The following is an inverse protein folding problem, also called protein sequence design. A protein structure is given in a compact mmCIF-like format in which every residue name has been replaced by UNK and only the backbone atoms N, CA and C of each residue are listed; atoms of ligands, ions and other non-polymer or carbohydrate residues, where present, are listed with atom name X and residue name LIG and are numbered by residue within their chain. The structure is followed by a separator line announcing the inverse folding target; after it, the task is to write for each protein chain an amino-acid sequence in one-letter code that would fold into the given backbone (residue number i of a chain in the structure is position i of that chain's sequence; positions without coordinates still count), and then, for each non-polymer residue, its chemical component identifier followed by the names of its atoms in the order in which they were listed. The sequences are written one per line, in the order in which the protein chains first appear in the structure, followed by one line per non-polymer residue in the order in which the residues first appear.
data_IF_391320737321
#
_entry.id   IF_391320737321
#
_cell.length_a   1.000
_cell.length_b   1.000
_cell.length_c   1.000
_cell.angle_alpha   90.00
_cell.angle_beta   90.00
_cell.angle_gamma   90.00
#
_symmetry.space_group_name_H-M   'P 1'
#
loop_
_entity.id
_entity.type
_entity.pdbx_description
1 polymer ?
#
# COMPACT_ATOMS: atom_id res chain seq x y z
N UNK A 1 -25.10 24.81 -6.82
CA UNK A 1 -24.85 23.94 -8.15
C UNK A 1 -23.11 23.60 -8.09
N UNK A 2 -22.82 22.54 -8.32
CA UNK A 2 -21.58 21.66 -7.88
C UNK A 2 -21.29 21.43 -9.90
N UNK A 3 -20.70 22.43 -10.43
CA UNK A 3 -20.42 21.75 -12.04
C UNK A 3 -19.29 20.88 -11.90
N UNK A 4 -19.73 19.40 -12.24
CA UNK A 4 -18.59 18.46 -11.77
C UNK A 4 -18.10 17.86 -13.25
N UNK A 5 -17.33 18.93 -14.42
CA UNK A 5 -16.92 18.31 -14.89
C UNK A 5 -15.59 18.18 -14.86
N UNK A 6 -14.80 16.27 -14.51
CA UNK A 6 -13.82 15.98 -14.61
C UNK A 6 -12.57 17.08 -15.60
N UNK A 7 -12.06 17.52 -15.77
CA UNK A 7 -10.57 18.11 -16.25
C UNK A 7 -9.78 16.99 -16.25
N UNK A 8 -10.41 16.07 -17.16
CA UNK A 8 -9.15 15.42 -18.10
C UNK A 8 -8.21 16.52 -18.45
N UNK A 9 -6.76 16.91 -18.46
CA UNK A 9 -5.80 17.68 -18.61
C UNK A 9 -5.12 16.69 -19.63
N UNK A 10 -5.07 17.15 -20.86
CA UNK A 10 -5.00 17.25 -22.27
C UNK A 10 -3.33 16.60 -22.16
N UNK A 11 -2.79 16.89 -21.54
CA UNK A 11 -1.09 17.01 -20.94
C UNK A 11 -1.00 15.48 -20.45
N UNK A 12 -2.10 13.98 -20.11
CA UNK A 12 -1.59 12.74 -20.20
C UNK A 12 -1.74 12.40 -21.48
N UNK A 13 -2.55 12.83 -22.75
CA UNK A 13 -2.49 12.39 -23.70
C UNK A 13 -1.26 12.46 -24.91
N UNK A 14 -0.55 13.33 -24.50
CA UNK A 14 0.41 13.88 -25.53
C UNK A 14 1.91 13.05 -25.41
N UNK A 15 2.07 12.04 -24.58
CA UNK A 15 3.65 11.52 -24.47
C UNK A 15 2.98 9.80 -24.26
N UNK A 16 2.76 8.70 -24.65
CA UNK A 16 3.40 7.70 -24.82
C UNK A 16 3.09 6.66 -25.84
N UNK A 17 3.45 6.11 -26.62
CA UNK A 17 2.68 5.03 -27.86
C UNK A 17 1.77 4.58 -27.49
N UNK A 18 0.90 4.13 -28.11
CA UNK A 18 -0.71 2.79 -27.94
C UNK A 18 -0.55 2.25 -27.72
N UNK A 19 0.53 1.10 -27.29
CA UNK A 19 1.11 -0.35 -27.24
C UNK A 19 1.02 -0.17 -25.87
N UNK A 20 1.40 0.34 -24.41
CA UNK A 20 1.43 0.43 -23.22
C UNK A 20 0.11 1.03 -22.44
N UNK A 21 -0.81 1.50 -23.15
CA UNK A 21 -2.43 1.68 -22.34
C UNK A 21 -2.87 0.17 -22.30
N UNK A 22 -3.03 0.11 -23.31
CA UNK A 22 -4.17 -1.52 -23.47
C UNK A 22 -3.41 -2.50 -22.55
N UNK A 23 -2.05 -2.46 -22.55
CA UNK A 23 -1.11 -3.80 -21.40
C UNK A 23 -1.45 -3.26 -20.22
N UNK A 24 -1.56 -1.88 -19.86
CA UNK A 24 -2.08 -1.27 -18.17
C UNK A 24 -3.42 -1.55 -18.03
N UNK A 25 -4.34 -1.33 -18.94
CA UNK A 25 -5.71 -1.34 -18.96
C UNK A 25 -5.89 -3.20 -18.31
N UNK A 26 -4.99 -3.99 -19.27
CA UNK A 26 -5.01 -5.51 -19.20
C UNK A 26 -4.76 -5.94 -17.65
N UNK A 27 -3.33 -5.10 -17.31
CA UNK A 27 -3.23 -5.33 -16.20
C UNK A 27 -3.74 -5.31 -14.68
N UNK A 28 -4.19 -4.12 -14.97
CA UNK A 28 -5.37 -3.78 -14.71
C UNK A 28 -6.86 -4.62 -14.19
N UNK A 29 -7.52 -4.92 -15.38
CA UNK A 29 -8.44 -5.88 -15.10
C UNK A 29 -7.75 -7.09 -14.78
N UNK A 30 -6.82 -7.83 -15.39
CA UNK A 30 -6.49 -9.06 -14.51
C UNK A 30 -6.45 -9.05 -13.02
N UNK A 31 -5.93 -7.61 -12.15
CA UNK A 31 -5.65 -7.43 -11.10
C UNK A 31 -6.52 -7.14 -10.34
N UNK A 32 -7.74 -7.18 -10.47
CA UNK A 32 -9.17 -6.05 -10.23
C UNK A 32 -10.22 -6.80 -10.33
N UNK A 33 -11.02 -7.48 -9.22
CA UNK A 33 -12.39 -7.90 -9.77
C UNK A 33 -13.42 -6.69 -8.67
N UNK A 34 -14.59 -6.53 -10.08
CA UNK A 34 -15.56 -5.23 -9.99
C UNK A 34 -16.65 -5.97 -9.28
N UNK A 35 -16.92 -5.55 -8.07
CA UNK A 35 -18.15 -6.28 -7.46
C UNK A 35 -19.25 -5.21 -7.26
N UNK A 36 -20.70 -5.20 -7.25
CA UNK A 36 -22.06 -4.47 -7.24
C UNK A 36 -22.29 -3.56 -6.17
N UNK A 37 -21.75 -4.50 -4.85
CA UNK A 37 -21.26 -4.36 -3.55
C UNK A 37 -20.57 -4.57 -2.70
N UNK A 38 -19.97 -4.20 -1.57
CA UNK A 38 -18.64 -4.30 -0.71
C UNK A 38 -18.94 -5.86 0.21
N UNK A 39 -20.32 -6.11 0.46
CA UNK A 39 -20.65 -7.20 0.76
C UNK A 39 -19.96 -8.43 0.10
N UNK A 40 -20.50 -8.54 -1.38
CA UNK A 40 -20.43 -9.28 -2.24
C UNK A 40 -18.62 -9.28 -2.43
N UNK A 41 -18.10 -8.35 -2.53
CA UNK A 41 -16.45 -8.38 -2.39
C UNK A 41 -15.47 -8.63 -1.13
N UNK A 42 -16.35 -8.84 -0.12
CA UNK A 42 -15.75 -9.20 1.08
C UNK A 42 -16.01 -10.49 1.33
N UNK A 43 -17.10 -11.45 1.07
CA UNK A 43 -18.00 -12.51 0.69
C UNK A 43 -17.09 -13.27 0.19
N UNK A 44 -16.71 -12.70 -1.31
CA UNK A 44 -15.89 -13.60 -2.15
C UNK A 44 -14.37 -13.08 -1.78
N UNK A 45 -13.86 -12.20 -1.02
CA UNK A 45 -12.50 -12.64 -0.88
C UNK A 45 -12.31 -13.63 0.20
N UNK A 46 -13.41 -13.10 1.09
CA UNK A 46 -12.97 -14.19 2.51
C UNK A 46 -13.16 -15.67 2.23
N UNK A 47 -13.67 -15.88 1.34
CA UNK A 47 -13.92 -17.49 0.47
C UNK A 47 -12.79 -18.00 -0.14
N UNK A 48 -11.76 -17.41 -0.54
CA UNK A 48 -10.71 -17.54 -0.62
C UNK A 48 -9.33 -18.08 0.40
N UNK A 49 -10.11 -17.01 1.86
CA UNK A 49 -8.50 -17.48 2.77
C UNK A 49 -9.01 -17.59 4.03
N UNK A 50 -10.29 -18.08 4.18
CA UNK A 50 -10.85 -18.93 5.34
C UNK A 50 -11.88 -20.29 5.24
N UNK A 51 -11.52 -20.93 5.85
CA UNK A 51 -12.73 -22.31 5.84
C UNK A 51 -13.95 -21.83 6.90
N UNK A 52 -14.98 -22.61 6.95
CA UNK A 52 -15.92 -22.60 7.81
C UNK A 52 -15.41 -23.49 9.26
N UNK A 53 -16.07 -22.56 10.35
CA UNK A 53 -15.74 -22.92 11.66
C UNK A 53 -14.56 -21.86 11.94
N UNK A 54 -13.97 -21.32 11.28
CA UNK A 54 -12.75 -20.29 11.54
C UNK A 54 -13.70 -18.93 12.33
N UNK A 55 -13.25 -17.84 12.86
CA UNK A 55 -13.24 -16.42 13.45
C UNK A 55 -12.59 -15.43 12.37
N UNK A 56 -13.83 -14.63 12.34
CA UNK A 56 -12.98 -13.07 11.82
C UNK A 56 -12.73 -12.08 12.62
N UNK A 57 -11.84 -11.31 12.66
CA UNK A 57 -11.89 -10.29 13.72
C UNK A 57 -12.23 -8.96 13.23
N UNK A 58 -13.85 -8.26 13.78
CA UNK A 58 -14.18 -6.85 13.35
C UNK A 58 -14.19 -5.71 14.17
N UNK A 59 -14.20 -4.28 13.85
CA UNK A 59 -14.01 -3.34 14.70
C UNK A 59 -15.33 -3.21 15.29
N UNK A 60 -15.55 -2.82 16.41
CA UNK A 60 -17.18 -3.17 17.74
C UNK A 60 -17.47 -1.87 16.74
N UNK A 61 -17.51 -1.00 16.06
CA UNK A 61 -18.54 0.43 15.88
C UNK A 61 -18.69 -0.22 14.47
N UNK A 62 -18.51 -1.33 13.31
CA UNK A 62 -18.83 -1.57 12.43
C UNK A 62 -20.49 -2.39 12.45
N UNK A 63 -21.52 -1.91 11.57
CA UNK A 63 -22.74 -2.01 11.59
C UNK A 63 -22.64 -3.99 11.42
N UNK A 64 -24.03 -4.31 11.87
CA UNK A 64 -24.41 -5.70 11.87
C UNK A 64 -24.39 -6.43 10.04
N UNK A 65 -25.00 -5.65 9.19
CA UNK A 65 -24.82 -5.53 8.03
C UNK A 65 -23.58 -5.87 7.27
N UNK A 66 -22.11 -5.70 7.72
CA UNK A 66 -21.09 -6.10 7.39
C UNK A 66 -20.72 -7.83 7.96
N UNK A 67 -20.99 -8.32 9.95
CA UNK A 67 -21.06 -9.73 9.90
C UNK A 67 -22.18 -10.42 9.20
N UNK A 68 -22.98 -10.21 8.40
CA UNK A 68 -23.80 -11.01 7.91
C UNK A 68 -23.35 -11.80 6.35
N UNK A 69 -22.45 -11.20 5.73
CA UNK A 69 -21.26 -12.25 4.99
C UNK A 69 -20.55 -13.23 5.29
N UNK A 70 -19.91 -12.91 6.80
CA UNK A 70 -19.51 -13.54 7.68
C UNK A 70 -19.85 -14.73 7.78
N UNK A 71 -20.85 -14.73 8.44
CA UNK A 71 -21.59 -15.76 9.35
C UNK A 71 -22.28 -16.39 8.24
N UNK A 72 -22.75 -16.19 7.09
CA UNK A 72 -22.97 -17.05 5.82
C UNK A 72 -21.96 -18.06 5.00
N UNK A 73 -20.81 -17.96 5.26
CA UNK A 73 -19.77 -18.16 5.12
C UNK A 73 -19.59 -19.18 6.37
N UNK A 74 -20.19 -19.51 7.23
CA UNK A 74 -20.09 -20.40 8.27
C UNK A 74 -18.99 -19.83 9.09
N UNK A 75 -18.54 -18.57 9.11
CA UNK A 75 -17.23 -18.27 10.36
C UNK A 75 -18.03 -17.48 11.24
N UNK A 76 -17.12 -16.93 12.16
CA UNK A 76 -17.58 -16.62 13.38
C UNK A 76 -17.30 -15.08 13.49
N UNK A 77 -18.03 -13.93 13.73
CA UNK A 77 -17.93 -12.87 13.62
C UNK A 77 -17.53 -12.42 15.28
N UNK A 78 -16.02 -12.06 15.54
CA UNK A 78 -15.41 -11.79 16.64
C UNK A 78 -15.35 -10.34 17.07
N UNK A 79 -16.16 -9.31 17.67
CA UNK A 79 -15.50 -7.55 17.76
C UNK A 79 -14.30 -7.33 18.81
N UNK A 80 -13.60 -6.41 18.30
CA UNK A 80 -12.45 -6.40 19.07
C UNK A 80 -12.36 -4.79 19.18
N UNK A 81 -12.04 -3.96 20.55
CA UNK A 81 -12.07 -3.02 21.04
C UNK A 81 -11.26 -1.87 20.41
N UNK A 82 -12.19 -0.29 19.94
CA UNK A 82 -11.33 0.54 19.01
C UNK A 82 -10.51 1.19 20.33
N UNK A 83 -9.73 2.34 19.70
CA UNK A 83 -9.05 3.43 20.52
C UNK A 83 -10.17 5.08 20.02
N UNK A 84 -9.97 5.64 20.65
CA UNK A 84 -10.93 7.01 20.67
C UNK A 84 -10.22 7.78 19.25
N UNK A 85 -9.17 7.32 18.74
CA UNK A 85 -8.90 7.55 17.44
C UNK A 85 -9.36 6.90 15.78
N UNK A 86 -10.42 5.83 16.30
CA UNK A 86 -10.91 4.67 15.84
C UNK A 86 -10.15 4.16 15.18
N UNK A 87 -8.98 3.98 15.95
CA UNK A 87 -8.16 2.85 15.55
C UNK A 87 -8.10 1.66 15.85
N UNK A 88 -7.66 0.46 15.58
CA UNK A 88 -7.79 -0.82 16.09
C UNK A 88 -6.79 -0.80 17.87
N UNK A 89 -7.58 -1.55 18.85
CA UNK A 89 -6.69 -1.23 20.05
C UNK A 89 -6.11 -2.62 20.01
N UNK A 90 -4.98 -2.61 20.04
CA UNK A 90 -3.74 -3.64 19.56
C UNK A 90 -3.76 -4.55 21.15
N UNK A 91 -4.10 -3.88 21.81
CA UNK A 91 -3.64 -5.47 22.97
C UNK A 91 -5.06 -6.15 23.53
N UNK A 92 -5.99 -5.69 23.21
CA UNK A 92 -7.19 -6.37 23.05
C UNK A 92 -7.32 -6.95 21.46
N UNK A 93 -6.88 -6.50 20.43
CA UNK A 93 -6.83 -7.71 19.02
C UNK A 93 -5.59 -8.71 19.79
N UNK A 94 -4.69 -8.42 20.08
CA UNK A 94 -3.53 -9.46 20.74
C UNK A 94 -3.98 -10.35 21.58
N UNK A 95 -4.95 -10.13 22.41
CA UNK A 95 -5.95 -11.35 23.21
C UNK A 95 -6.68 -12.00 22.53
N UNK A 96 -7.16 -11.60 21.50
CA UNK A 96 -8.65 -12.19 20.48
C UNK A 96 -8.05 -12.86 19.67
N UNK A 97 -6.99 -12.83 18.71
CA UNK A 97 -6.24 -13.39 17.76
C UNK A 97 -6.25 -15.32 18.46
N UNK A 98 -6.76 -16.03 18.05
CA UNK A 98 -6.06 -17.85 18.25
C UNK A 98 -5.77 -18.03 16.99
N UNK A 99 -6.03 -19.35 17.34
CA UNK A 99 -5.46 -20.53 15.98
C UNK A 99 -5.99 -20.41 15.11
N UNK A 100 -8.00 -20.23 15.42
CA UNK A 100 -9.04 -20.10 14.57
C UNK A 100 -8.68 -19.05 13.57
N UNK A 101 -8.36 -17.76 13.94
CA UNK A 101 -8.30 -16.50 13.37
C UNK A 101 -7.90 -16.82 12.14
N UNK A 102 -9.16 -16.51 11.04
CA UNK A 102 -8.60 -16.65 9.59
C UNK A 102 -8.46 -15.32 9.37
N UNK A 103 -8.83 -13.88 9.58
CA UNK A 103 -8.70 -12.89 8.85
C UNK A 103 -8.57 -11.73 9.98
N UNK A 104 -8.78 -10.48 10.35
CA UNK A 104 -8.80 -9.50 10.70
C UNK A 104 -9.19 -8.12 10.10
N UNK A 105 -9.87 -7.39 9.84
CA UNK A 105 -10.76 -6.28 9.23
C UNK A 105 -10.43 -4.83 9.40
N UNK A 106 -9.21 -4.35 9.45
CA UNK A 106 -8.73 -2.91 9.58
C UNK A 106 -9.42 -1.68 9.36
N UNK A 107 -10.05 -0.97 9.98
CA UNK A 107 -10.02 0.65 9.48
C UNK A 107 -9.16 0.91 8.66
N UNK A 108 -8.99 1.23 7.32
CA UNK A 108 -7.96 2.46 6.54
C UNK A 108 -7.87 3.77 6.97
N UNK A 109 -7.12 4.18 8.18
CA UNK A 109 -6.68 5.46 8.59
C UNK A 109 -6.38 6.15 7.00
N UNK A 110 -7.07 7.10 7.27
CA UNK A 110 -6.65 8.06 6.48
C UNK A 110 -5.72 9.11 7.05
N UNK A 111 -4.37 8.52 6.70
CA UNK A 111 -3.41 9.31 6.97
C UNK A 111 -3.17 11.00 6.30
N UNK A 112 -3.57 11.94 6.84
CA UNK A 112 -3.17 13.05 6.61
C UNK A 112 -1.36 13.24 7.11
N UNK A 113 -0.88 12.62 6.04
CA UNK A 113 0.42 13.45 5.86
C UNK A 113 0.18 14.28 4.91
N UNK A 114 0.63 15.55 6.47
CA UNK A 114 0.73 17.30 5.54
C UNK A 114 2.15 16.72 4.78
N UNK A 115 2.04 16.73 3.62
CA UNK A 115 3.49 16.59 2.79
C UNK A 115 3.68 18.49 3.08
N UNK A 116 4.69 18.38 4.21
CA UNK A 116 5.78 19.46 3.94
C UNK A 116 6.66 19.20 3.45
N UNK A 117 6.62 19.30 1.98
CA UNK A 117 8.08 19.37 0.78
C UNK A 117 8.46 20.15 1.48
N UNK A 118 10.01 20.41 2.33
CA UNK A 118 10.93 21.15 2.14
C UNK A 118 11.77 20.86 1.01
N UNK A 119 11.48 21.53 0.04
CA UNK A 119 12.14 21.59 -1.03
C UNK A 119 13.77 21.74 -0.47
N UNK A 120 15.02 21.35 -0.30
CA UNK A 120 16.09 22.60 -0.34
C UNK A 120 16.44 23.20 -1.50
N UNK A 121 16.37 24.12 -1.53
CA UNK A 121 16.86 24.86 -2.77
C UNK A 121 18.31 24.05 -3.30
N UNK A 122 18.66 24.38 -4.74
CA UNK A 122 20.04 24.19 -4.88
C UNK A 122 21.19 25.15 -4.48
N UNK A 123 22.44 25.21 -3.60
CA UNK A 123 23.22 25.56 -2.78
C UNK A 123 24.08 25.93 -3.98
N UNK A 124 24.36 26.91 -4.21
CA UNK A 124 25.56 27.46 -4.97
C UNK A 124 26.71 26.25 -5.37
N UNK A 125 27.04 26.00 -6.54
CA UNK A 125 28.28 25.32 -6.53
C UNK A 125 29.42 26.01 -7.28
N UNK A 126 30.23 26.43 -5.86
CA UNK A 126 31.62 27.56 -6.31
C UNK A 126 32.26 26.06 -7.36
N UNK A 127 32.93 26.15 -8.49
CA UNK A 127 34.15 26.18 -8.97
C UNK A 127 35.16 26.20 -8.27
N UNK A 128 35.81 24.85 -8.08
CA UNK A 128 36.84 25.08 -7.58
C UNK A 128 37.77 23.85 -8.37
N UNK A 129 38.64 24.87 -9.24
CA UNK A 129 39.72 23.99 -9.96
C UNK A 129 40.16 23.01 -9.19
N UNK A 130 40.60 22.20 -9.77
CA UNK A 130 41.76 21.50 -9.55
C UNK A 130 43.09 21.53 -10.15
N UNK A 131 44.23 21.81 -9.90
CA UNK A 131 45.15 21.44 -10.64
C UNK A 131 45.72 20.59 -11.06
N UNK A 132 46.76 20.67 -12.22
CA UNK A 132 46.82 19.43 -13.35
C UNK A 132 47.71 18.50 -12.25
N UNK A 133 47.94 17.22 -12.38
CA UNK A 133 48.81 16.26 -12.17
C UNK A 133 48.96 15.88 -13.35
N UNK A 134 50.63 16.37 -13.65
CA UNK A 134 51.35 16.03 -15.07
C UNK A 134 51.90 14.44 -14.75
N UNK A 135 51.88 13.85 -15.64
CA UNK A 135 52.81 12.27 -15.61
C UNK A 135 54.13 12.14 -15.76
N UNK A 136 54.47 11.39 -15.12
CA UNK A 136 56.02 10.12 -15.57
C UNK A 136 55.79 8.85 -15.05
N UNK A 137 55.85 8.06 -15.06
CA UNK A 137 56.85 7.16 -16.58
C UNK A 137 57.93 6.51 -15.07
N UNK A 138 57.30 5.12 -15.10
CA UNK A 138 58.47 4.17 -15.01
C UNK A 138 59.50 3.25 -14.06
N UNK A 139 59.10 2.22 -14.22
CA UNK A 139 60.41 1.30 -13.80
C UNK A 139 60.90 0.93 -12.29
N UNK A 140 60.76 0.02 -11.53
CA UNK A 140 61.59 -1.47 -11.91
C UNK A 140 61.29 -1.90 -10.61
N UNK A 141 61.39 -3.64 -10.23
CA UNK A 141 62.45 -3.97 -9.48
C UNK A 141 61.84 -4.72 -7.96
N UNK A 142 61.62 -5.70 -7.68
CA UNK A 142 62.06 -6.59 -7.25
C UNK A 142 62.87 -6.62 -5.38
N UNK A 143 62.37 -6.99 -4.97
CA UNK A 143 62.70 -8.34 -3.84
C UNK A 143 61.38 -8.60 -1.91
N UNK A 144 61.02 -9.71 -2.37
CA UNK A 144 61.72 -10.74 -1.28
C UNK A 144 61.75 -10.85 0.16
N UNK A 145 61.54 -11.44 0.62
CA UNK A 145 61.50 -12.53 2.02
C UNK A 145 61.10 -12.32 3.28
N UNK A 146 60.06 -13.19 4.03
CA UNK A 146 60.51 -13.86 5.09
C UNK A 146 59.32 -13.32 6.12
#
# INVERSE_FOLDING_TARGET
MISATPSLSLWALSSHRPADFESLLEQYVTAYAFYGSGKIALRDGLKTISTAGQNVLLPAYLPDAVAEPIVELGLEPRFYAITESLGPNVDDLRSRIDTETAAMIPRRRRSSRSTTSVFPSPVSRRFRRLPASTSAITSTTTLTHR
#
